data_IF_380873607028
#
_entry.id   IF_380873607028
#
_cell.length_a   1.000
_cell.length_b   1.000
_cell.length_c   1.000
_cell.angle_alpha   90.00
_cell.angle_beta   90.00
_cell.angle_gamma   90.00
#
_symmetry.space_group_name_H-M   'P 1'
#
loop_
_entity.id
_entity.type
_entity.pdbx_description
1 polymer ?
#
# COMPACT_ATOMS: atom_id res chain seq x y z
N UNK A 1 -80.26 70.20 70.25
CA UNK A 1 -79.98 68.71 68.97
C UNK A 1 -78.57 68.54 69.02
N UNK A 2 -78.75 67.20 68.93
CA UNK A 2 -77.58 65.85 68.58
C UNK A 2 -77.09 65.99 67.14
N UNK A 3 -75.51 66.09 66.85
CA UNK A 3 -75.67 65.39 65.71
C UNK A 3 -74.29 64.95 65.83
N UNK A 4 -74.52 63.74 65.85
CA UNK A 4 -73.77 61.86 66.06
C UNK A 4 -73.26 61.73 64.76
N UNK A 5 -72.22 61.65 64.80
CA UNK A 5 -71.76 60.76 63.22
C UNK A 5 -71.63 60.01 63.41
N UNK A 6 -72.29 58.94 62.29
CA UNK A 6 -72.66 58.08 61.74
C UNK A 6 -70.91 57.00 61.57
N UNK A 7 -70.85 55.91 62.16
CA UNK A 7 -69.64 54.89 61.72
C UNK A 7 -69.87 54.51 61.31
N UNK A 8 -69.37 54.51 59.96
CA UNK A 8 -69.58 53.34 58.61
C UNK A 8 -68.97 52.24 59.25
N UNK A 9 -69.91 50.98 59.21
CA UNK A 9 -69.59 50.01 59.40
C UNK A 9 -69.06 48.76 58.03
N UNK A 10 -67.57 48.12 58.47
CA UNK A 10 -66.57 47.56 57.94
C UNK A 10 -67.79 46.82 56.95
N UNK A 11 -68.35 46.68 56.01
CA UNK A 11 -69.16 45.31 55.46
C UNK A 11 -68.34 44.06 55.10
N UNK A 12 -68.76 42.95 56.15
CA UNK A 12 -67.75 41.77 55.73
C UNK A 12 -68.54 41.61 54.56
N UNK A 13 -67.69 40.60 53.56
CA UNK A 13 -67.67 40.26 52.02
C UNK A 13 -68.68 39.27 52.33
N UNK A 14 -70.02 39.19 51.46
CA UNK A 14 -70.98 38.33 51.22
C UNK A 14 -70.40 36.61 51.52
N UNK A 15 -70.64 35.72 51.63
CA UNK A 15 -70.31 34.25 51.47
C UNK A 15 -70.36 34.25 50.20
N UNK A 16 -71.09 34.94 49.33
CA UNK A 16 -70.62 34.08 47.48
C UNK A 16 -69.79 34.63 46.89
N UNK A 17 -69.46 35.77 47.53
CA UNK A 17 -68.03 36.78 47.17
C UNK A 17 -66.67 35.78 47.54
N UNK A 18 -66.99 35.29 49.05
CA UNK A 18 -65.41 34.51 49.28
C UNK A 18 -65.68 33.07 48.07
N UNK A 19 -66.64 32.62 47.92
CA UNK A 19 -66.64 31.50 47.34
C UNK A 19 -66.16 31.65 45.89
N UNK A 20 -66.60 32.44 45.43
CA UNK A 20 -65.90 33.07 43.97
C UNK A 20 -64.17 33.50 44.43
N UNK A 21 -63.58 34.40 45.26
CA UNK A 21 -62.49 34.05 45.14
C UNK A 21 -61.96 32.96 45.21
N UNK A 22 -61.90 31.82 46.30
CA UNK A 22 -61.98 30.31 46.15
C UNK A 22 -62.07 29.69 44.86
N UNK A 23 -62.94 29.79 43.84
CA UNK A 23 -62.71 29.31 42.47
C UNK A 23 -61.99 29.98 42.01
N UNK A 24 -62.07 31.42 41.75
CA UNK A 24 -61.15 31.73 40.81
C UNK A 24 -59.49 31.22 41.14
N UNK A 25 -59.18 31.38 42.33
CA UNK A 25 -57.87 30.87 42.59
C UNK A 25 -57.34 29.67 42.63
N UNK A 26 -58.17 28.31 42.59
CA UNK A 26 -58.66 27.19 42.15
C UNK A 26 -58.19 27.05 40.78
N UNK A 27 -59.06 27.94 39.91
CA UNK A 27 -58.42 28.04 38.19
C UNK A 27 -57.27 28.50 38.07
N UNK A 28 -57.20 29.48 39.00
CA UNK A 28 -55.37 30.01 38.17
C UNK A 28 -54.34 29.25 38.70
N UNK A 29 -54.29 28.25 39.92
CA UNK A 29 -53.59 27.25 40.23
C UNK A 29 -53.61 26.40 39.58
N UNK A 30 -54.63 25.63 39.18
CA UNK A 30 -54.84 24.81 38.28
C UNK A 30 -53.75 24.77 36.88
N UNK A 31 -54.72 26.14 36.17
CA UNK A 31 -53.78 26.94 34.99
C UNK A 31 -52.82 27.17 34.95
N UNK A 32 -51.60 27.34 35.86
CA UNK A 32 -50.38 27.55 36.44
C UNK A 32 -49.96 26.06 36.20
N UNK A 33 -50.40 25.10 36.76
CA UNK A 33 -49.43 24.05 36.91
C UNK A 33 -49.59 23.26 35.50
N UNK A 34 -50.57 23.53 34.73
CA UNK A 34 -50.65 22.73 33.39
C UNK A 34 -49.87 23.43 32.43
N UNK A 35 -49.66 24.95 32.52
CA UNK A 35 -48.92 25.61 31.62
C UNK A 35 -47.30 25.18 32.41
N UNK A 36 -47.15 25.09 33.26
CA UNK A 36 -45.81 24.47 34.04
C UNK A 36 -45.13 23.33 33.54
N UNK A 37 -46.31 22.72 33.60
CA UNK A 37 -46.20 20.95 33.04
C UNK A 37 -45.69 20.78 31.51
N UNK A 38 -46.21 21.72 30.86
CA UNK A 38 -46.31 21.68 29.45
C UNK A 38 -44.83 22.21 29.03
N UNK A 39 -44.45 23.71 29.67
CA UNK A 39 -43.38 24.29 29.28
C UNK A 39 -42.15 23.28 30.17
N UNK A 40 -42.49 22.41 30.96
CA UNK A 40 -41.63 21.43 31.57
C UNK A 40 -40.96 20.23 30.46
N UNK A 41 -42.10 19.97 29.36
CA UNK A 41 -42.08 18.72 28.55
C UNK A 41 -41.38 19.48 27.63
N UNK A 42 -41.56 20.70 27.05
CA UNK A 42 -40.98 21.65 26.26
C UNK A 42 -39.66 22.19 26.39
N UNK A 43 -39.16 22.08 28.19
CA UNK A 43 -37.96 22.23 27.96
C UNK A 43 -37.11 21.16 28.32
N UNK A 44 -37.57 19.76 28.67
CA UNK A 44 -36.83 19.09 28.58
C UNK A 44 -36.25 18.49 27.49
N UNK A 45 -37.33 18.33 26.25
CA UNK A 45 -37.41 18.42 25.14
C UNK A 45 -36.26 19.14 24.40
N UNK A 46 -35.90 20.22 24.57
CA UNK A 46 -34.90 21.36 24.14
C UNK A 46 -34.05 21.77 24.82
N UNK A 47 -33.73 20.94 25.74
CA UNK A 47 -32.26 21.13 26.68
C UNK A 47 -32.58 22.32 26.98
N UNK A 48 -33.38 22.86 27.71
CA UNK A 48 -33.53 24.93 27.93
C UNK A 48 -34.15 24.71 29.29
N UNK A 49 -34.10 25.81 30.03
CA UNK A 49 -34.32 25.70 31.77
C UNK A 49 -35.54 26.32 31.88
N UNK A 50 -36.87 25.94 32.36
CA UNK A 50 -37.87 25.85 32.68
C UNK A 50 -38.05 27.57 33.73
N UNK A 51 -39.62 28.06 33.32
CA UNK A 51 -39.24 29.53 34.29
C UNK A 51 -40.28 28.88 35.64
N UNK A 52 -39.70 29.28 36.39
CA UNK A 52 -39.62 29.01 37.78
C UNK A 52 -40.87 30.50 38.36
N UNK A 53 -41.99 30.14 38.56
CA UNK A 53 -43.32 31.27 39.96
C UNK A 53 -43.31 29.80 41.18
N UNK A 54 -42.56 30.82 42.15
CA UNK A 54 -42.84 30.02 43.22
C UNK A 54 -43.92 30.83 44.16
N UNK A 55 -45.20 31.22 43.66
CA UNK A 55 -46.43 31.88 44.38
C UNK A 55 -47.63 30.98 45.03
N UNK A 56 -47.95 31.72 45.75
CA UNK A 56 -48.90 30.99 46.29
C UNK A 56 -50.58 31.03 46.06
N UNK A 57 -50.66 31.85 44.37
CA UNK A 57 -51.60 32.50 43.47
C UNK A 57 -50.80 33.11 42.28
N UNK A 58 -51.25 32.71 41.56
CA UNK A 58 -50.15 33.65 40.42
C UNK A 58 -51.03 34.90 39.92
N UNK A 59 -50.74 35.86 39.64
CA UNK A 59 -51.16 36.91 39.15
C UNK A 59 -51.22 36.97 37.27
N UNK A 60 -52.47 37.49 36.83
CA UNK A 60 -52.33 37.43 35.53
C UNK A 60 -51.61 37.14 34.50
N UNK A 61 -50.86 38.47 34.81
CA UNK A 61 -49.05 39.23 34.49
C UNK A 61 -48.43 37.89 34.52
N UNK A 62 -47.99 37.30 35.39
CA UNK A 62 -47.54 35.85 35.88
C UNK A 62 -48.07 34.58 34.65
N UNK A 63 -49.03 34.60 34.50
CA UNK A 63 -49.81 33.72 33.87
C UNK A 63 -49.51 33.90 32.38
N UNK A 64 -49.22 35.20 32.37
CA UNK A 64 -48.80 35.84 30.43
C UNK A 64 -47.61 35.62 30.31
N UNK A 65 -46.87 35.56 31.46
CA UNK A 65 -45.42 35.37 31.08
C UNK A 65 -45.03 33.83 30.93
N UNK A 66 -45.81 32.98 31.52
CA UNK A 66 -45.50 31.32 30.94
C UNK A 66 -45.63 31.54 29.33
N UNK A 67 -47.04 31.94 29.38
CA UNK A 67 -47.61 31.89 27.96
C UNK A 67 -46.98 32.39 27.17
N UNK A 68 -46.07 33.36 27.25
CA UNK A 68 -45.09 34.21 26.73
C UNK A 68 -43.96 32.89 26.09
N UNK A 69 -43.38 32.60 27.42
CA UNK A 69 -42.28 31.95 27.23
C UNK A 69 -42.61 30.24 26.41
N UNK A 70 -43.88 29.41 26.82
CA UNK A 70 -44.14 28.62 25.95
C UNK A 70 -44.51 29.19 24.34
N UNK A 71 -44.90 30.23 24.05
CA UNK A 71 -44.79 30.15 22.77
C UNK A 71 -43.25 30.66 21.83
N UNK A 72 -42.59 31.23 22.94
CA UNK A 72 -40.92 31.36 22.64
C UNK A 72 -40.17 29.78 21.99
N UNK A 73 -40.80 28.85 23.16
CA UNK A 73 -40.02 27.20 23.24
C UNK A 73 -40.77 26.93 21.72
N UNK A 74 -42.54 27.43 21.49
CA UNK A 74 -42.33 26.05 20.61
C UNK A 74 -42.03 26.83 19.30
N UNK A 75 -42.09 28.08 18.91
CA UNK A 75 -41.08 28.62 17.65
C UNK A 75 -39.56 28.23 17.50
N UNK A 76 -38.95 27.93 18.75
CA UNK A 76 -38.00 27.33 19.07
C UNK A 76 -37.62 25.74 18.34
N UNK A 77 -38.52 24.83 18.88
CA UNK A 77 -38.77 23.84 18.73
C UNK A 77 -39.25 23.54 17.37
N UNK A 78 -40.00 24.15 16.53
CA UNK A 78 -40.42 24.33 15.40
C UNK A 78 -38.72 25.00 14.16
N UNK A 79 -38.13 25.52 14.46
CA UNK A 79 -36.90 26.01 14.55
C UNK A 79 -36.07 24.74 14.07
N UNK A 80 -36.15 24.20 15.45
CA UNK A 80 -35.00 23.10 15.42
C UNK A 80 -35.47 22.30 14.72
N UNK A 81 -36.69 21.84 14.90
CA UNK A 81 -37.29 20.47 14.33
C UNK A 81 -36.47 20.57 12.70
N UNK A 82 -36.68 21.51 11.77
CA UNK A 82 -36.92 21.91 10.68
C UNK A 82 -34.73 21.74 10.18
N UNK A 83 -34.51 22.47 11.09
CA UNK A 83 -32.79 22.53 11.25
C UNK A 83 -32.42 20.70 11.60
N UNK A 84 -33.10 20.11 12.05
CA UNK A 84 -33.09 18.71 12.57
C UNK A 84 -32.93 17.45 11.15
N UNK A 85 -34.18 18.04 10.57
CA UNK A 85 -34.60 16.90 9.49
C UNK A 85 -33.88 17.67 8.49
N UNK A 86 -33.36 18.42 8.15
CA UNK A 86 -32.43 19.10 7.33
C UNK A 86 -31.17 18.39 7.14
N UNK A 87 -30.70 18.79 7.94
CA UNK A 87 -29.26 18.10 8.93
C UNK A 87 -29.25 16.59 8.42
N UNK A 88 -30.11 16.20 8.90
CA UNK A 88 -30.47 14.21 9.02
C UNK A 88 -30.54 14.17 7.47
N UNK A 89 -31.24 14.67 6.56
CA UNK A 89 -31.17 14.48 5.20
C UNK A 89 -29.81 14.15 4.23
N UNK A 90 -29.11 15.38 4.68
CA UNK A 90 -28.23 16.08 4.29
C UNK A 90 -27.16 14.84 4.26
N UNK A 91 -27.09 14.36 5.61
CA UNK A 91 -26.18 12.97 6.42
C UNK A 91 -26.21 11.75 5.76
N UNK A 92 -27.82 11.55 5.77
CA UNK A 92 -28.15 10.39 4.75
C UNK A 92 -27.85 10.11 3.45
N UNK A 93 -27.78 11.35 3.08
CA UNK A 93 -27.52 11.76 1.54
C UNK A 93 -26.10 11.27 1.48
N UNK A 94 -25.16 11.56 2.18
CA UNK A 94 -24.01 11.47 2.32
C UNK A 94 -23.34 10.51 2.67
N UNK A 95 -24.04 9.42 3.64
CA UNK A 95 -23.62 8.44 3.77
C UNK A 95 -23.95 7.24 2.63
N UNK A 96 -25.41 7.74 2.13
CA UNK A 96 -25.43 6.84 0.93
C UNK A 96 -24.14 6.78 0.10
N UNK A 97 -24.22 7.85 -0.85
CA UNK A 97 -22.86 8.30 -1.63
C UNK A 97 -21.85 7.77 -1.22
N UNK A 98 -21.00 7.22 0.21
CA UNK A 98 -19.99 6.94 0.74
C UNK A 98 -20.28 5.45 0.76
N UNK A 99 -21.47 4.69 0.72
CA UNK A 99 -21.66 3.38 1.30
C UNK A 99 -21.39 3.07 2.63
N UNK A 100 -21.51 4.15 3.45
CA UNK A 100 -21.12 3.88 4.96
C UNK A 100 -22.46 3.94 5.86
N UNK A 101 -22.44 3.23 7.04
CA UNK A 101 -23.22 3.19 7.95
C UNK A 101 -23.17 3.91 8.86
N UNK A 102 -24.07 4.24 10.05
CA UNK A 102 -24.04 4.78 11.33
C UNK A 102 -23.13 3.99 12.34
N UNK A 103 -21.84 4.72 12.59
CA UNK A 103 -20.71 4.04 13.60
C UNK A 103 -21.13 4.08 14.95
N UNK A 104 -21.93 5.47 15.49
CA UNK A 104 -21.95 5.69 16.90
C UNK A 104 -23.38 5.59 17.02
N UNK A 105 -23.37 5.31 18.80
CA UNK A 105 -24.89 5.01 19.31
C UNK A 105 -25.53 6.75 19.20
N UNK A 106 -24.98 7.87 18.93
CA UNK A 106 -25.72 8.86 19.01
C UNK A 106 -25.63 9.00 17.29
N UNK A 107 -24.92 8.81 16.66
CA UNK A 107 -25.27 8.60 14.85
C UNK A 107 -26.76 7.43 14.78
N UNK A 108 -27.15 6.56 15.27
CA UNK A 108 -27.92 5.68 15.27
C UNK A 108 -29.28 6.20 15.84
N UNK A 109 -28.81 6.73 16.79
CA UNK A 109 -30.25 7.24 17.77
C UNK A 109 -30.70 8.66 17.14
N UNK A 110 -30.16 9.55 16.35
CA UNK A 110 -30.30 10.80 15.22
C UNK A 110 -31.00 10.17 14.51
N UNK A 111 -30.41 8.99 13.53
CA UNK A 111 -30.87 8.70 11.78
C UNK A 111 -31.70 7.75 12.08
N UNK A 112 -31.79 6.54 12.86
CA UNK A 112 -32.05 5.74 12.27
C UNK A 112 -34.00 5.37 13.71
N UNK A 113 -33.81 5.92 14.53
CA UNK A 113 -34.93 6.18 15.93
C UNK A 113 -36.46 7.10 14.84
N UNK A 114 -37.48 6.62 15.17
CA UNK A 114 -38.63 7.18 15.21
C UNK A 114 -39.02 8.41 14.62
N UNK A 115 -39.37 9.52 14.23
CA UNK A 115 -39.56 10.97 14.30
C UNK A 115 -39.84 11.41 15.66
N UNK A 116 -39.40 11.93 16.46
CA UNK A 116 -39.62 13.01 17.54
C UNK A 116 -39.18 12.12 19.05
N UNK A 117 -38.40 11.29 18.91
CA UNK A 117 -38.03 10.50 19.91
C UNK A 117 -36.53 10.98 20.39
N UNK A 118 -35.91 12.19 19.06
CA UNK A 118 -34.31 12.46 19.49
C UNK A 118 -34.97 13.75 19.93
N UNK A 119 -33.52 13.91 21.37
CA UNK A 119 -33.82 15.71 22.08
C UNK A 119 -33.48 16.42 21.09
N UNK A 120 -33.90 17.53 21.08
CA UNK A 120 -33.21 18.54 20.09
C UNK A 120 -32.45 19.67 21.32
N UNK A 121 -31.94 19.38 21.84
CA UNK A 121 -31.29 19.88 22.69
C UNK A 121 -29.91 21.35 21.80
N UNK A 122 -29.73 22.03 22.02
CA UNK A 122 -28.92 22.65 21.24
C UNK A 122 -27.44 22.23 21.07
N UNK A 123 -26.66 21.37 21.94
CA UNK A 123 -25.99 20.53 22.49
C UNK A 123 -25.83 18.99 21.17
N UNK A 124 -26.87 18.89 21.12
CA UNK A 124 -27.46 17.75 19.90
C UNK A 124 -26.92 18.47 18.65
N UNK A 125 -28.48 19.34 18.47
CA UNK A 125 -27.97 20.09 17.55
C UNK A 125 -26.70 20.53 16.59
N UNK A 126 -25.74 21.23 17.43
CA UNK A 126 -23.95 21.12 17.05
C UNK A 126 -23.37 19.32 16.82
N UNK A 127 -23.33 18.83 17.32
CA UNK A 127 -23.10 17.68 17.10
C UNK A 127 -23.09 16.64 15.70
N UNK A 128 -24.90 16.96 15.67
CA UNK A 128 -25.13 16.79 14.18
C UNK A 128 -24.53 17.44 13.18
N UNK A 129 -24.13 18.85 13.20
CA UNK A 129 -23.30 19.67 12.35
C UNK A 129 -22.25 19.30 12.71
N UNK A 130 -21.64 18.99 13.93
CA UNK A 130 -20.18 18.63 13.33
C UNK A 130 -20.31 16.75 12.58
N UNK A 131 -21.25 15.99 12.99
CA UNK A 131 -21.05 14.90 11.79
C UNK A 131 -21.59 15.06 10.35
N UNK A 132 -21.90 16.25 10.12
CA UNK A 132 -22.38 16.53 8.92
C UNK A 132 -20.62 17.26 8.27
N UNK A 133 -19.99 17.89 9.00
CA UNK A 133 -18.74 18.28 8.89
C UNK A 133 -17.60 17.28 8.45
N UNK A 134 -17.48 16.06 9.19
CA UNK A 134 -17.07 14.61 9.03
C UNK A 134 -17.31 14.16 7.93
N UNK A 135 -18.50 14.09 7.83
CA UNK A 135 -18.84 13.05 6.32
C UNK A 135 -18.71 13.97 4.95
N UNK A 136 -18.91 15.69 5.05
CA UNK A 136 -18.39 16.04 4.15
C UNK A 136 -16.66 16.06 4.41
N UNK A 137 -16.00 16.35 4.93
CA UNK A 137 -14.23 16.19 4.75
C UNK A 137 -13.98 14.81 4.12
N UNK A 138 -14.82 13.41 4.49
CA UNK A 138 -14.64 12.03 4.63
C UNK A 138 -15.05 12.23 2.74
N UNK A 139 -15.88 12.66 2.32
CA UNK A 139 -16.35 12.52 0.92
C UNK A 139 -15.35 12.84 0.16
N UNK A 140 -14.63 15.09 0.75
CA UNK A 140 -13.69 15.31 -0.24
C UNK A 140 -12.35 14.19 0.21
N UNK A 141 -11.80 14.02 0.84
CA UNK A 141 -10.88 12.82 1.01
C UNK A 141 -10.55 11.67 0.03
N UNK A 142 -12.24 11.19 0.06
CA UNK A 142 -12.34 10.12 -1.23
C UNK A 142 -12.64 10.23 -2.12
N UNK A 143 -12.62 11.48 -2.64
CA UNK A 143 -12.97 12.35 -4.15
C UNK A 143 -11.08 12.45 -4.49
N UNK A 144 -10.59 12.62 -3.97
CA UNK A 144 -9.07 12.84 -4.05
C UNK A 144 -8.78 11.76 -4.09
N UNK A 145 -8.93 10.41 -3.19
CA UNK A 145 -8.17 8.89 -3.35
C UNK A 145 -8.75 8.53 -4.57
N UNK A 146 -9.77 8.79 -4.94
CA UNK A 146 -10.43 8.28 -6.08
C UNK A 146 -9.83 9.28 -7.50
N UNK A 147 -9.36 10.08 -7.60
CA UNK A 147 -8.53 10.65 -8.69
C UNK A 147 -7.50 10.49 -8.39
N UNK A 148 -6.66 10.21 -7.64
CA UNK A 148 -5.51 9.68 -7.42
C UNK A 148 -5.08 8.42 -7.59
N UNK A 149 -6.17 7.34 -7.85
CA UNK A 149 -6.04 5.58 -7.75
C UNK A 149 -5.81 6.10 -9.44
N UNK A 150 -7.28 7.00 -10.12
CA UNK A 150 -7.70 6.55 -11.36
C UNK A 150 -5.99 7.74 -12.27
N UNK A 151 -5.30 8.09 -11.91
CA UNK A 151 -4.26 8.69 -12.11
C UNK A 151 -3.31 7.90 -12.47
N UNK A 152 -3.20 6.83 -11.41
CA UNK A 152 -2.18 5.90 -11.32
C UNK A 152 -2.61 4.69 -12.29
N UNK A 153 -4.27 4.30 -12.50
CA UNK A 153 -3.85 3.70 -13.35
C UNK A 153 -4.00 3.76 -14.86
N UNK A 154 -4.56 5.19 -14.95
CA UNK A 154 -4.62 5.70 -16.58
C UNK A 154 -2.60 5.55 -16.91
N UNK A 155 -1.59 6.14 -15.87
CA UNK A 155 -0.42 5.90 -15.78
C UNK A 155 0.32 4.15 -16.47
N UNK A 156 -0.57 3.33 -15.50
CA UNK A 156 -0.29 2.12 -15.88
C UNK A 156 -1.50 1.43 -17.11
N UNK A 157 -2.12 2.12 -17.51
CA UNK A 157 -2.63 1.65 -19.10
C UNK A 157 -1.68 2.25 -20.13
N UNK A 158 -1.46 3.27 -20.32
CA UNK A 158 -0.30 3.99 -20.90
C UNK A 158 1.12 3.05 -21.33
N UNK A 159 1.63 2.09 -19.94
CA UNK A 159 2.67 1.65 -20.03
C UNK A 159 2.51 -0.09 -20.16
N UNK A 160 0.77 -0.75 -20.78
CA UNK A 160 0.62 -1.93 -21.21
C UNK A 160 0.53 -1.48 -22.19
N UNK A 161 -0.17 -0.68 -22.78
CA UNK A 161 -0.79 -1.21 -24.71
C UNK A 161 -1.87 -1.07 -24.02
N UNK A 162 -3.23 -1.19 -23.50
CA UNK A 162 -4.29 -1.80 -23.27
C UNK A 162 -4.87 -1.59 -24.28
N UNK A 163 -6.28 -2.14 -24.54
CA UNK A 163 -7.04 -1.76 -25.36
C UNK A 163 -7.99 -0.30 -24.96
N UNK A 164 -8.19 0.96 -25.85
CA UNK A 164 -8.77 1.31 -25.49
C UNK A 164 -10.24 1.63 -25.40
N UNK A 165 -11.16 0.50 -25.43
CA UNK A 165 -12.48 0.52 -25.00
C UNK A 165 -12.52 -0.45 -23.93
N UNK A 166 -11.87 -1.33 -23.87
CA UNK A 166 -11.53 -2.14 -22.64
C UNK A 166 -11.55 -0.68 -21.30
N UNK A 167 -10.63 0.19 -21.58
CA UNK A 167 -10.26 1.77 -20.62
C UNK A 167 -11.53 2.35 -20.78
N UNK A 168 -12.18 2.64 -21.95
CA UNK A 168 -13.41 3.48 -21.63
C UNK A 168 -14.26 2.95 -20.74
N UNK A 169 -14.56 1.39 -21.18
CA UNK A 169 -15.92 0.80 -20.79
C UNK A 169 -15.14 1.10 -18.82
N UNK A 170 -14.33 0.36 -18.89
CA UNK A 170 -14.35 0.91 -17.36
C UNK A 170 -14.32 1.94 -16.91
N UNK A 171 -13.70 3.28 -17.51
CA UNK A 171 -13.75 4.15 -16.86
C UNK A 171 -15.33 4.67 -16.69
N UNK A 172 -15.95 4.41 -17.45
CA UNK A 172 -17.37 4.40 -17.39
C UNK A 172 -18.11 4.06 -16.60
N UNK A 173 -17.63 3.12 -15.77
CA UNK A 173 -18.19 2.06 -14.59
C UNK A 173 -17.81 2.71 -13.27
N UNK A 174 -17.02 3.18 -13.11
CA UNK A 174 -16.48 4.12 -12.44
C UNK A 174 -16.81 5.45 -11.56
N UNK A 175 -18.07 5.57 -11.77
CA UNK A 175 -18.92 6.66 -11.69
C UNK A 175 -18.85 7.10 -9.47
N UNK A 176 -18.97 6.32 -9.47
CA UNK A 176 -18.92 6.38 -7.87
C UNK A 176 -17.91 6.85 -6.87
N UNK A 177 -18.27 6.82 -5.64
CA UNK A 177 -16.91 7.47 -4.77
C UNK A 177 -16.86 6.74 -3.47
N UNK A 178 -18.21 5.35 -3.52
CA UNK A 178 -18.13 4.67 -2.16
C UNK A 178 -17.01 3.44 -2.29
N UNK A 179 -17.56 2.63 -1.48
CA UNK A 179 -16.00 1.67 -0.81
C UNK A 179 -16.21 0.56 -2.39
N UNK A 180 -17.59 0.42 -2.96
CA UNK A 180 -17.87 -0.26 -4.28
C UNK A 180 -16.64 0.07 -4.91
N UNK A 181 -16.46 1.32 -5.66
CA UNK A 181 -15.79 1.92 -6.61
C UNK A 181 -14.56 1.83 -5.96
N UNK A 182 -13.78 2.17 -4.79
CA UNK A 182 -12.40 2.02 -4.41
C UNK A 182 -11.75 1.01 -4.88
N UNK A 183 -12.43 -0.26 -4.06
CA UNK A 183 -12.56 -2.08 -4.61
C UNK A 183 -12.33 -2.34 -6.05
N UNK A 184 -13.03 -1.88 -6.60
CA UNK A 184 -13.29 -2.17 -8.44
C UNK A 184 -11.83 -1.30 -9.11
N UNK A 185 -11.34 -0.17 -8.90
CA UNK A 185 -10.35 0.49 -9.19
C UNK A 185 -8.91 0.10 -8.91
N UNK A 186 -9.14 -0.42 -7.19
CA UNK A 186 -7.56 -1.58 -6.72
C UNK A 186 -7.71 -2.68 -7.54
N UNK A 187 -8.78 -3.35 -8.09
CA UNK A 187 -8.76 -4.85 -8.35
C UNK A 187 -8.12 -4.67 -10.20
N UNK A 188 -8.47 -3.25 -10.54
CA UNK A 188 -8.02 -3.36 -11.76
C UNK A 188 -6.53 -2.57 -11.87
N UNK A 189 -5.97 -2.31 -11.43
CA UNK A 189 -4.76 -1.71 -10.85
C UNK A 189 -3.66 -3.17 -10.39
N UNK A 190 -4.32 -4.09 -9.53
CA UNK A 190 -3.91 -5.28 -9.54
C UNK A 190 -3.60 -6.01 -11.26
N UNK A 191 -4.30 -6.21 -11.46
CA UNK A 191 -4.31 -6.73 -12.53
C UNK A 191 -3.56 -6.10 -13.82
N UNK A 192 -3.78 -4.67 -13.72
CA UNK A 192 -2.30 -4.34 -14.89
C UNK A 192 -1.28 -4.37 -14.47
N UNK A 193 -0.80 -4.21 -12.79
CA UNK A 193 0.45 -4.80 -12.57
C UNK A 193 0.82 -6.14 -12.92
N UNK A 194 -0.20 -7.66 -12.92
CA UNK A 194 0.19 -8.36 -13.24
C UNK A 194 0.84 -8.77 -14.65
N UNK A 195 0.01 -8.24 -15.59
CA UNK A 195 -0.02 -8.20 -17.15
C UNK A 195 1.20 -7.69 -17.34
N UNK A 196 2.11 -6.17 -16.97
CA UNK A 196 2.82 -5.63 -16.13
C UNK A 196 4.30 -6.81 -16.21
N UNK A 197 3.71 -7.34 -15.10
CA UNK A 197 5.15 -8.35 -14.44
C UNK A 197 4.88 -9.79 -15.69
N UNK A 198 3.94 -10.02 -16.27
CA UNK A 198 3.62 -11.12 -17.15
C UNK A 198 4.76 -10.50 -18.20
N UNK A 199 4.44 -9.50 -18.90
CA UNK A 199 5.02 -9.09 -20.21
C UNK A 199 6.71 -8.97 -19.63
N UNK A 200 7.04 -8.41 -18.60
CA UNK A 200 8.60 -7.89 -18.03
C UNK A 200 9.52 -9.69 -17.73
N UNK A 201 8.87 -10.40 -17.22
CA UNK A 201 9.17 -12.05 -16.38
C UNK A 201 9.82 -12.75 -17.46
N UNK A 202 9.37 -13.25 -18.82
CA UNK A 202 9.91 -13.25 -20.07
C UNK A 202 11.32 -12.99 -20.10
N UNK A 203 11.33 -11.53 -20.41
CA UNK A 203 12.84 -10.83 -20.90
C UNK A 203 13.74 -11.20 -19.81
N UNK A 204 13.70 -10.99 -18.46
CA UNK A 204 14.11 -11.20 -17.49
C UNK A 204 14.97 -12.48 -17.66
N UNK A 205 13.74 -13.99 -17.58
CA UNK A 205 14.69 -15.12 -18.01
C UNK A 205 15.27 -15.29 -18.64
N UNK A 206 14.91 -14.93 -19.74
CA UNK A 206 15.67 -15.10 -21.18
C UNK A 206 17.05 -14.42 -21.03
N UNK A 207 17.40 -13.19 -20.10
CA UNK A 207 18.53 -12.46 -19.97
C UNK A 207 19.32 -13.26 -18.92
N UNK A 208 18.95 -14.03 -18.11
CA UNK A 208 19.23 -14.65 -17.05
C UNK A 208 19.62 -16.04 -17.66
N UNK A 209 18.96 -16.49 -18.57
CA UNK A 209 19.46 -17.87 -19.55
C UNK A 209 20.90 -17.52 -20.21
N UNK A 210 20.90 -15.99 -20.51
CA UNK A 210 21.96 -15.22 -21.92
C UNK A 210 23.00 -15.07 -20.45
N UNK A 211 23.08 -14.67 -19.14
CA UNK A 211 24.18 -14.40 -18.34
C UNK A 211 24.62 -15.90 -17.79
N UNK A 212 23.87 -16.60 -17.65
CA UNK A 212 24.27 -18.26 -17.13
C UNK A 212 24.88 -18.91 -18.32
N UNK A 213 24.84 -18.75 -19.52
CA UNK A 213 25.70 -19.22 -20.12
C UNK A 213 26.98 -18.17 -20.81
N UNK A 214 26.45 -17.21 -20.13
CA UNK A 214 28.03 -16.48 -20.70
C UNK A 214 29.13 -16.46 -19.32
N UNK A 215 28.79 -16.68 -17.89
CA UNK A 215 29.32 -17.53 -16.67
C UNK A 215 29.87 -18.68 -17.10
N UNK A 216 29.43 -19.28 -17.94
CA UNK A 216 29.55 -21.09 -17.94
C UNK A 216 31.03 -21.20 -19.21
N UNK A 217 30.79 -19.88 -20.52
CA UNK A 217 31.97 -19.86 -21.45
C UNK A 217 32.89 -18.94 -20.58
N UNK A 218 32.66 -17.79 -20.08
CA UNK A 218 33.92 -17.44 -19.16
C UNK A 218 34.35 -17.43 -17.81
N UNK A 219 33.88 -19.49 -17.98
CA UNK A 219 34.71 -20.38 -16.66
C UNK A 219 34.28 -19.43 -15.31
N UNK A 220 32.82 -18.58 -15.03
CA UNK A 220 32.86 -17.97 -13.89
C UNK A 220 32.68 -19.20 -12.56
N UNK A 221 33.62 -19.19 -11.33
CA UNK A 221 33.12 -20.34 -10.04
C UNK A 221 31.67 -19.78 -9.75
N UNK A 222 31.08 -20.14 -8.82
CA UNK A 222 29.77 -19.97 -8.00
C UNK A 222 29.86 -18.85 -7.00
N UNK A 223 31.16 -18.46 -6.94
CA UNK A 223 31.56 -17.20 -5.31
C UNK A 223 31.09 -16.14 -6.45
N UNK A 224 31.73 -16.16 -7.86
CA UNK A 224 31.76 -14.55 -8.93
C UNK A 224 30.53 -14.73 -9.13
N UNK A 225 29.28 -15.63 -9.39
CA UNK A 225 28.47 -15.72 -10.11
C UNK A 225 27.57 -15.30 -9.06
N UNK A 226 27.70 -15.46 -7.59
CA UNK A 226 26.71 -14.85 -6.82
C UNK A 226 27.25 -13.13 -6.14
N UNK A 227 28.01 -12.69 -6.78
CA UNK A 227 27.90 -11.24 -6.82
C UNK A 227 27.17 -10.64 -7.49
N UNK A 228 26.10 -10.87 -8.24
CA UNK A 228 25.31 -10.46 -9.06
C UNK A 228 23.95 -10.93 -8.37
N UNK A 229 23.68 -10.71 -6.90
CA UNK A 229 22.47 -10.91 -6.56
C UNK A 229 21.37 -10.41 -7.03
N UNK A 230 21.23 -9.61 -7.86
CA UNK A 230 19.53 -9.08 -9.20
C UNK A 230 19.19 -10.75 -9.54
N UNK A 231 20.25 -12.08 -9.85
CA UNK A 231 20.01 -12.55 -10.58
C UNK A 231 18.98 -13.45 -9.93
N UNK A 232 19.10 -13.55 -8.64
CA UNK A 232 18.36 -14.37 -7.55
C UNK A 232 17.43 -13.98 -7.39
N UNK A 233 16.63 -12.93 -7.66
CA UNK A 233 15.47 -12.14 -6.88
C UNK A 233 14.40 -11.85 -7.75
N UNK A 234 12.78 -12.52 -7.01
CA UNK A 234 11.86 -13.10 -7.83
C UNK A 234 11.03 -11.31 -7.68
N UNK A 235 11.74 -10.58 -8.22
CA UNK A 235 10.83 -8.99 -8.22
C UNK A 235 11.18 -9.12 -10.17
N UNK A 236 10.17 -8.98 -10.79
CA UNK A 236 10.11 -8.64 -12.32
C UNK A 236 9.62 -7.17 -12.22
N UNK A 237 10.15 -5.99 -12.44
CA UNK A 237 10.17 -4.83 -12.97
C UNK A 237 11.14 -4.04 -14.16
N UNK A 238 10.60 -2.97 -14.28
CA UNK A 238 11.75 -2.04 -15.04
C UNK A 238 13.06 -2.06 -14.73
N UNK A 239 13.60 -1.95 -13.29
CA UNK A 239 14.77 -1.79 -12.57
C UNK A 239 15.75 -3.06 -12.38
N UNK A 240 14.79 -4.28 -12.45
CA UNK A 240 15.71 -5.37 -12.45
C UNK A 240 15.46 -5.73 -13.80
N UNK A 241 15.14 -5.50 -15.08
CA UNK A 241 15.26 -5.70 -16.20
C UNK A 241 16.38 -4.76 -16.64
N UNK A 242 16.36 -3.62 -16.22
CA UNK A 242 17.79 -2.74 -16.90
C UNK A 242 18.96 -3.28 -16.04
N UNK A 243 19.03 -4.05 -15.07
CA UNK A 243 20.28 -4.29 -13.94
C UNK A 243 20.53 -5.44 -14.89
N UNK A 244 19.60 -6.35 -15.17
CA UNK A 244 20.28 -7.64 -15.98
C UNK A 244 20.36 -7.24 -17.50
N UNK A 245 20.22 -6.08 -17.78
CA UNK A 245 20.64 -6.11 -19.35
C UNK A 245 21.55 -5.62 -18.99
N UNK A 246 22.72 -4.46 -18.35
CA UNK A 246 23.83 -3.68 -18.39
C UNK A 246 24.49 -4.95 -18.29
N UNK A 247 24.54 -5.78 -16.67
CA UNK A 247 25.17 -7.45 -16.23
C UNK A 247 25.74 -7.80 -17.74
N UNK A 248 24.26 -8.25 -19.01
CA UNK A 248 24.77 -8.96 -19.75
C UNK A 248 25.44 -8.16 -20.83
N UNK A 249 25.29 -7.08 -20.97
CA UNK A 249 26.21 -6.55 -22.30
C UNK A 249 27.82 -6.12 -21.05
N UNK A 250 28.20 -5.63 -19.79
CA UNK A 250 28.68 -6.58 -18.78
C UNK A 250 30.06 -7.28 -19.57
N UNK A 251 28.97 -8.67 -19.51
CA UNK A 251 29.70 -10.11 -19.52
C UNK A 251 30.18 -10.76 -21.09
N UNK A 252 29.09 -10.02 -21.95
CA UNK A 252 29.26 -9.87 -23.68
C UNK A 252 31.22 -9.19 -23.80
N UNK A 253 31.20 -7.89 -22.96
CA UNK A 253 32.27 -7.63 -23.36
C UNK A 253 33.52 -7.65 -22.80
N UNK A 254 33.30 -8.36 -21.43
CA UNK A 254 34.42 -9.53 -20.83
C UNK A 254 34.60 -11.00 -21.70
N UNK A 255 33.73 -11.35 -22.47
CA UNK A 255 34.10 -12.52 -23.19
C UNK A 255 34.92 -12.03 -24.01
N UNK A 256 34.63 -11.26 -24.74
CA UNK A 256 35.09 -10.56 -25.97
C UNK A 256 36.27 -9.91 -25.85
N UNK A 257 36.83 -10.03 -25.17
CA UNK A 257 37.91 -9.26 -24.30
C UNK A 257 38.92 -10.47 -23.82
N UNK A 258 38.05 -11.89 -23.46
CA UNK A 258 39.03 -12.57 -23.02
C UNK A 258 38.93 -13.80 -23.79
N UNK A 259 38.50 -14.15 -24.77
CA UNK A 259 38.04 -15.22 -25.70
C UNK A 259 39.29 -15.73 -25.77
N UNK A 260 40.54 -14.98 -26.33
CA UNK A 260 41.80 -15.85 -26.93
C UNK A 260 42.55 -16.43 -25.78
N UNK A 261 42.36 -15.76 -24.25
CA UNK A 261 42.75 -16.54 -23.13
C UNK A 261 42.07 -17.95 -23.40
N UNK A 262 40.61 -17.61 -23.35
CA UNK A 262 39.98 -19.09 -23.11
C UNK A 262 40.11 -20.11 -24.16
N UNK A 263 40.70 -19.77 -25.43
CA UNK A 263 40.49 -20.17 -26.35
C UNK A 263 41.92 -20.93 -26.36
N UNK A 264 42.94 -20.48 -26.15
CA UNK A 264 44.47 -21.23 -25.18
C UNK A 264 44.65 -21.69 -24.11
N UNK A 265 43.59 -21.26 -23.52
CA UNK A 265 43.21 -21.94 -22.12
C UNK A 265 42.97 -23.45 -21.92
N UNK A 266 41.78 -23.81 -22.95
CA UNK A 266 41.30 -24.95 -23.60
C UNK A 266 41.87 -25.76 -24.31
N UNK A 267 42.92 -25.42 -25.60
CA UNK A 267 43.66 -25.85 -25.96
C UNK A 267 44.91 -26.33 -25.25
N UNK A 268 45.20 -25.44 -23.80
CA UNK A 268 46.82 -26.00 -22.95
C UNK A 268 46.09 -27.14 -23.00
N UNK A 269 44.48 -27.47 -22.05
CA UNK A 269 43.62 -28.51 -21.41
C UNK A 269 44.15 -29.43 -21.82
N UNK A 270 43.36 -29.35 -23.37
CA UNK A 270 43.40 -30.70 -23.84
C UNK A 270 44.95 -31.09 -24.67
N UNK A 271 45.84 -30.41 -24.57
CA UNK A 271 47.43 -30.67 -24.77
C UNK A 271 47.91 -31.50 -23.58
N UNK A 272 47.27 -31.13 -22.50
CA UNK A 272 48.24 -31.40 -21.05
C UNK A 272 47.55 -32.61 -20.47
N UNK A 273 45.89 -32.81 -20.27
CA UNK A 273 45.17 -34.12 -20.68
C UNK A 273 46.23 -35.75 -21.67
N UNK A 274 46.03 -35.06 -22.78
CA UNK A 274 46.88 -35.83 -23.85
C UNK A 274 48.32 -36.36 -23.39
N UNK A 275 49.10 -35.32 -22.80
CA UNK A 275 50.57 -35.24 -22.38
C UNK A 275 50.04 -36.36 -21.34
N UNK A 276 50.09 -36.24 -20.53
CA UNK A 276 49.82 -36.90 -18.88
C UNK A 276 48.96 -38.81 -19.29
N UNK A 277 47.89 -38.83 -20.35
CA UNK A 277 47.59 -39.68 -20.73
C UNK A 277 48.99 -40.54 -21.21
N UNK A 278 49.64 -39.93 -21.77
CA UNK A 278 50.92 -40.70 -22.55
C UNK A 278 51.87 -41.51 -21.78
N UNK A 279 51.91 -40.24 -20.73
CA UNK A 279 52.95 -40.76 -19.34
C UNK A 279 52.39 -41.58 -18.49
N UNK A 280 51.09 -42.02 -18.66
CA UNK A 280 50.40 -43.12 -17.76
C UNK A 280 50.41 -44.59 -18.67
N UNK A 281 50.38 -44.28 -19.73
CA UNK A 281 50.74 -45.47 -20.97
C UNK A 281 52.15 -45.71 -20.32
N UNK A 282 52.85 -44.79 -20.85
CA UNK A 282 54.80 -45.17 -20.49
C UNK A 282 54.74 -46.24 -19.75
N UNK A 283 54.32 -45.99 -18.36
CA UNK A 283 54.38 -47.13 -17.14
C UNK A 283 53.61 -48.41 -17.23
N UNK A 284 52.96 -48.67 -18.16
CA UNK A 284 52.07 -49.83 -18.52
C UNK A 284 52.79 -50.62 -18.77
N UNK A 285 53.33 -51.98 -17.56
CA UNK A 285 54.05 -52.92 -18.03
C UNK A 285 53.75 -54.15 -19.48
N UNK A 286 52.43 -53.99 -19.74
CA UNK A 286 52.05 -54.56 -21.19
C UNK A 286 52.28 -53.36 -22.33
N UNK A 287 52.86 -52.92 -22.20
CA UNK A 287 53.16 -51.39 -23.48
C UNK A 287 54.08 -51.98 -24.50
N UNK A 288 54.93 -52.99 -23.88
CA UNK A 288 56.13 -53.65 -25.21
C UNK A 288 55.37 -54.59 -26.16
N UNK A 289 53.96 -55.18 -25.64
CA UNK A 289 53.33 -55.82 -27.04
C UNK A 289 53.35 -54.95 -28.04
N UNK A 290 54.16 -54.44 -28.86
CA UNK A 290 53.96 -53.93 -30.26
C UNK A 290 53.84 -54.47 -31.63
N UNK A 291 52.26 -54.12 -31.72
CA UNK A 291 51.69 -54.66 -32.78
C UNK A 291 51.55 -53.31 -33.80
N UNK A 292 51.64 -53.34 -34.76
CA UNK A 292 51.90 -52.57 -35.73
C UNK A 292 52.04 -50.75 -35.64
N UNK A 293 53.40 -50.80 -34.99
CA UNK A 293 54.28 -49.47 -35.07
C UNK A 293 53.80 -48.24 -33.83
N UNK A 294 52.84 -48.95 -33.31
CA UNK A 294 51.94 -47.85 -31.61
C UNK A 294 52.66 -47.10 -31.28
N UNK A 295 54.64 -47.68 -30.67
CA UNK A 295 55.13 -47.22 -30.16
C UNK A 295 55.84 -46.19 -30.75
N UNK A 296 56.19 -45.99 -32.03
CA UNK A 296 56.58 -44.98 -32.94
C UNK A 296 55.54 -43.94 -33.20
N UNK A 297 54.29 -43.98 -33.14
CA UNK A 297 53.21 -43.39 -33.42
C UNK A 297 53.19 -42.18 -31.68
N UNK A 298 53.03 -42.96 -31.22
CA UNK A 298 53.29 -42.44 -29.34
C UNK A 298 54.46 -41.67 -29.54
N UNK A 299 55.46 -42.08 -29.47
CA UNK A 299 57.10 -41.34 -29.34
C UNK A 299 56.65 -40.42 -30.27
N UNK A 300 56.44 -40.18 -31.74
CA UNK A 300 56.28 -38.79 -32.62
C UNK A 300 55.48 -37.99 -32.03
N UNK A 301 54.22 -38.73 -31.27
CA UNK A 301 53.10 -37.54 -31.13
C UNK A 301 53.74 -36.48 -29.77
N UNK A 302 53.97 -37.60 -28.58
CA UNK A 302 55.06 -37.19 -27.47
C UNK A 302 56.33 -35.73 -27.70
N UNK A 303 56.75 -36.26 -29.03
CA UNK A 303 57.54 -35.33 -28.76
C UNK A 303 57.30 -34.26 -29.70
N UNK A 304 55.95 -33.88 -30.62
CA UNK A 304 54.81 -33.07 -31.15
C UNK A 304 54.59 -32.05 -29.94
N UNK A 305 53.75 -32.75 -28.59
CA UNK A 305 53.47 -32.08 -27.61
C UNK A 305 54.34 -31.35 -26.86
N UNK A 306 55.74 -32.29 -26.62
CA UNK A 306 56.50 -31.82 -25.73
C UNK A 306 57.42 -30.05 -26.27
N UNK A 307 56.66 -29.78 -27.68
CA UNK A 307 57.34 -28.58 -28.48
C UNK A 307 56.15 -28.13 -28.30
N UNK A 308 54.87 -28.20 -29.12
CA UNK A 308 53.81 -27.65 -29.10
C UNK A 308 52.91 -26.98 -27.52
N UNK A 309 53.29 -27.29 -26.81
CA UNK A 309 52.84 -26.90 -25.69
C UNK A 309 53.36 -25.87 -24.59
N UNK A 310 54.89 -25.92 -24.67
CA UNK A 310 55.58 -24.84 -24.03
C UNK A 310 55.34 -23.57 -25.11
N UNK A 311 55.06 -23.60 -26.15
CA UNK A 311 55.00 -22.51 -27.18
C UNK A 311 53.58 -22.18 -26.66
N UNK A 312 52.28 -23.02 -27.03
CA UNK A 312 51.02 -22.91 -26.33
C UNK A 312 51.30 -21.91 -24.78
N UNK A 313 52.12 -22.28 -23.97
CA UNK A 313 52.48 -21.75 -22.81
C UNK A 313 52.70 -20.62 -22.29
N UNK A 314 54.14 -20.40 -23.50
CA UNK A 314 54.55 -19.32 -23.89
C UNK A 314 53.32 -17.72 -24.08
N UNK A 315 53.00 -18.16 -24.85
CA UNK A 315 51.46 -17.43 -25.43
C UNK A 315 50.36 -17.36 -24.43
N UNK A 316 50.03 -18.05 -23.71
CA UNK A 316 49.00 -17.79 -22.79
C UNK A 316 49.42 -17.02 -21.82
N UNK A 317 50.66 -17.38 -21.19
CA UNK A 317 51.36 -16.38 -20.37
C UNK A 317 51.31 -15.24 -20.22
N UNK A 318 51.67 -15.13 -21.73
CA UNK A 318 51.82 -13.56 -22.14
C UNK A 318 50.24 -12.64 -22.04
N UNK A 319 49.20 -13.01 -23.14
CA UNK A 319 47.90 -12.37 -22.34
C UNK A 319 47.85 -12.70 -20.95
N UNK A 320 48.06 -13.92 -20.57
CA UNK A 320 48.00 -13.71 -18.95
C UNK A 320 48.40 -12.48 -18.15
N UNK A 321 49.30 -11.89 -18.69
CA UNK A 321 50.20 -11.04 -17.76
C UNK A 321 49.55 -9.32 -18.44
N UNK A 322 49.20 -9.27 -19.16
CA UNK A 322 48.77 -8.43 -20.28
C UNK A 322 47.41 -7.76 -19.42
N UNK A 323 46.64 -9.04 -19.24
CA UNK A 323 44.99 -9.02 -18.74
C UNK A 323 45.29 -9.05 -17.46
N UNK A 324 46.43 -9.62 -16.56
CA UNK A 324 46.31 -8.87 -15.15
C UNK A 324 46.69 -7.35 -15.05
N UNK A 325 47.67 -6.80 -15.83
CA UNK A 325 48.37 -5.37 -15.91
C UNK A 325 46.70 -4.71 -16.62
N UNK A 326 46.13 -4.76 -17.09
CA UNK A 326 44.84 -4.25 -17.73
C UNK A 326 44.00 -3.91 -16.64
N UNK A 327 43.39 -5.43 -15.92
CA UNK A 327 42.52 -5.88 -14.55
C UNK A 327 43.02 -5.41 -13.35
N UNK A 328 44.44 -5.64 -13.37
CA UNK A 328 44.87 -5.43 -11.74
C UNK A 328 44.43 -6.79 -10.95
N UNK A 329 43.53 -7.54 -11.67
CA UNK A 329 43.35 -8.96 -10.74
C UNK A 329 44.05 -10.64 -11.84
N UNK A 330 44.08 -10.90 -11.20
CA UNK A 330 44.37 -12.14 -12.02
C UNK A 330 43.32 -12.98 -12.94
N UNK A 331 43.32 -13.20 -13.66
CA UNK A 331 42.57 -14.60 -14.61
C UNK A 331 41.71 -15.77 -13.70
N UNK A 332 40.57 -16.46 -13.75
CA UNK A 332 40.59 -16.83 -12.83
C UNK A 332 39.61 -17.91 -13.90
N UNK A 333 40.17 -18.82 -13.60
CA UNK A 333 40.18 -20.39 -14.38
C UNK A 333 39.28 -21.51 -13.75
N UNK A 334 37.87 -21.72 -13.64
CA UNK A 334 37.43 -22.17 -12.65
C UNK A 334 37.52 -22.02 -11.16
N UNK A 335 37.77 -20.24 -10.82
CA UNK A 335 37.76 -20.22 -9.59
C UNK A 335 38.89 -19.93 -9.11
N UNK A 336 40.41 -20.77 -9.94
CA UNK A 336 41.80 -20.59 -9.68
C UNK A 336 42.41 -19.77 -10.58
N UNK A 337 43.35 -19.13 -9.78
CA UNK A 337 44.34 -18.25 -10.99
C UNK A 337 45.26 -19.02 -11.91
N UNK A 338 44.72 -19.21 -13.37
CA UNK A 338 45.87 -19.82 -14.37
C UNK A 338 46.97 -19.89 -14.40
N UNK A 339 47.80 -18.82 -14.72
CA UNK A 339 48.77 -18.43 -14.14
C UNK A 339 49.54 -18.66 -13.33
N UNK A 340 49.01 -19.07 -11.99
CA UNK A 340 49.62 -19.74 -10.99
C UNK A 340 49.50 -21.31 -11.22
N UNK A 341 48.84 -22.02 -11.76
CA UNK A 341 48.28 -23.37 -11.82
C UNK A 341 49.05 -23.99 -12.77
N UNK A 342 49.04 -22.99 -14.25
CA UNK A 342 50.49 -23.52 -15.15
C UNK A 342 51.57 -23.63 -14.77
N UNK A 343 52.27 -22.44 -13.75
CA UNK A 343 53.26 -23.00 -13.03
C UNK A 343 53.86 -23.56 -12.31
N UNK A 344 52.76 -23.92 -10.95
CA UNK A 344 53.20 -25.52 -10.55
C UNK A 344 52.98 -26.53 -11.86
N UNK A 345 52.07 -26.62 -12.17
CA UNK A 345 52.49 -27.94 -13.31
C UNK A 345 53.46 -27.45 -14.05
N UNK A 346 53.95 -27.17 -14.57
CA UNK A 346 55.55 -27.14 -14.69
C UNK A 346 56.80 -27.24 -13.99
N UNK A 347 56.40 -27.02 -12.82
CA UNK A 347 57.36 -27.58 -12.01
C UNK A 347 57.02 -28.63 -11.87
N UNK A 348 55.92 -29.25 -11.35
CA UNK A 348 55.93 -30.67 -11.16
C UNK A 348 56.50 -31.49 -12.19
N UNK A 349 56.09 -30.95 -13.51
CA UNK A 349 56.55 -31.72 -14.22
C UNK A 349 58.33 -31.63 -14.57
N UNK A 350 58.77 -30.88 -14.59
CA UNK A 350 60.48 -30.57 -14.24
C UNK A 350 61.10 -31.31 -13.70
N UNK A 351 60.53 -31.06 -12.52
CA UNK A 351 60.71 -32.50 -10.99
C UNK A 351 60.66 -34.15 -11.51
N UNK A 352 59.41 -34.08 -11.87
CA UNK A 352 59.21 -36.07 -12.42
C UNK A 352 60.12 -36.11 -13.66
N UNK A 353 60.51 -35.45 -14.58
CA UNK A 353 61.61 -35.67 -15.32
C UNK A 353 63.17 -35.82 -15.21
N UNK A 354 63.55 -35.43 -13.97
CA UNK A 354 64.75 -35.11 -13.04
C UNK A 354 64.93 -36.29 -12.06
N UNK A 355 63.81 -37.02 -12.29
CA UNK A 355 64.01 -38.24 -11.42
C UNK A 355 63.62 -39.34 -12.30
#
# INVERSE_FOLDING_TARGET
MILTSPCVRSSSPSTDTFEQFRQMRAERIQKLVTLQEKERELCEFLGESPYQIHVACPSDAQLGDIQMNLHNLQRVKVERCSTYQNLKLQIESLMNTLEVTPSTNFERDALMNENGSFHLTTVNIRKLEDILRKYEQMMRDKEEQIALLKSKLDTLYSRISEDENHRKNFMARCTGIGQSTTGMILREIERCEEIKRANIKPCIEKIRCDIANLWEMLTFSEDERSKFNAYYTDSFNEDVLELHEMECTRLEMLYEECKEILDLADQRRVLWERMNHLKEQATNPSRLKNRGGRLLKEEKERKSLEKSLPRLESQLKKELVTYYEKHGNPFLWYGKDLLQTIEVESVIEKTLLNL
#
